data_IF_310056148956
#
_entry.id   IF_310056148956
#
_cell.length_a   1.000
_cell.length_b   1.000
_cell.length_c   1.000
_cell.angle_alpha   90.00
_cell.angle_beta   90.00
_cell.angle_gamma   90.00
#
_symmetry.space_group_name_H-M   'P 1'
#
loop_
_entity.id
_entity.type
_entity.pdbx_description
1 polymer ?
#
# COMPACT_ATOMS: atom_id res chain seq x y z
N UNK A 1 -6.32 10.38 -1.45
CA UNK A 1 -5.37 11.43 -2.21
C UNK A 1 -5.06 9.73 -2.65
N UNK A 2 -5.06 10.34 -4.27
CA UNK A 2 -4.68 9.38 -5.15
C UNK A 2 -3.60 9.96 -5.74
N UNK A 3 -2.09 9.19 -5.92
CA UNK A 3 -0.62 9.97 -5.90
C UNK A 3 -0.61 9.49 -7.10
N UNK A 4 0.09 11.01 -7.96
CA UNK A 4 0.19 11.09 -9.12
C UNK A 4 1.54 9.99 -9.50
N UNK A 5 1.90 10.56 -10.90
CA UNK A 5 3.15 9.64 -11.52
C UNK A 5 4.76 10.15 -10.97
N UNK A 6 4.55 11.28 -10.11
CA UNK A 6 6.21 10.98 -9.59
C UNK A 6 5.60 10.95 -7.93
N UNK A 7 4.38 10.94 -7.34
CA UNK A 7 4.53 10.64 -6.41
C UNK A 7 4.46 8.85 -6.25
N UNK A 8 4.28 8.14 -7.55
CA UNK A 8 4.21 6.90 -7.52
C UNK A 8 5.66 6.90 -7.41
N UNK A 9 6.39 7.31 -8.21
CA UNK A 9 8.14 6.79 -8.52
C UNK A 9 8.61 6.87 -7.25
N UNK A 10 8.38 8.25 -6.43
CA UNK A 10 9.20 8.43 -5.38
C UNK A 10 8.88 6.86 -4.25
N UNK A 11 7.52 6.81 -4.01
CA UNK A 11 6.92 5.65 -3.44
C UNK A 11 7.62 4.59 -3.42
N UNK A 12 7.84 4.17 -5.27
CA UNK A 12 8.62 3.02 -5.47
C UNK A 12 10.12 3.02 -4.30
N UNK A 13 10.73 3.91 -4.84
CA UNK A 13 11.85 4.46 -4.29
C UNK A 13 11.94 4.02 -2.80
N UNK A 14 11.10 3.77 -2.17
CA UNK A 14 10.91 3.25 -0.67
C UNK A 14 10.59 2.09 -0.48
N UNK A 15 10.14 1.39 -1.45
CA UNK A 15 9.57 0.04 -1.14
C UNK A 15 10.64 -1.03 -0.86
N UNK A 16 11.84 -0.56 -1.21
CA UNK A 16 12.91 -1.84 -0.69
C UNK A 16 13.49 -1.93 0.59
N UNK A 17 13.10 -0.77 1.10
CA UNK A 17 13.63 -0.95 2.61
C UNK A 17 12.58 -1.41 3.82
N UNK A 18 11.15 -1.56 2.83
CA UNK A 18 10.10 -2.44 3.99
C UNK A 18 9.96 -4.03 3.98
N UNK A 19 9.98 -4.52 5.25
CA UNK A 19 9.66 -5.47 4.96
C UNK A 19 7.57 -5.95 5.46
N UNK A 20 7.66 -6.90 5.02
CA UNK A 20 6.53 -7.44 5.22
C UNK A 20 5.50 -6.98 6.67
N UNK A 21 4.63 -6.35 6.99
CA UNK A 21 3.66 -6.02 8.23
C UNK A 21 2.58 -6.92 8.29
N UNK A 22 2.00 -7.13 6.85
CA UNK A 22 0.70 -8.14 7.01
C UNK A 22 0.65 -9.50 6.05
N UNK A 23 0.62 -10.66 6.44
CA UNK A 23 1.04 -11.67 5.79
C UNK A 23 -0.15 -12.43 5.44
N UNK A 24 -0.62 -13.02 4.65
CA UNK A 24 -2.23 -13.50 4.51
C UNK A 24 -1.80 -15.10 4.06
N UNK A 25 -1.98 -16.11 4.91
CA UNK A 25 -2.02 -17.18 5.00
C UNK A 25 -2.82 -18.06 4.60
N UNK A 26 -3.20 -19.29 4.40
CA UNK A 26 -3.81 -20.35 3.92
C UNK A 26 -5.32 -20.11 4.10
N UNK A 27 -5.72 -19.01 5.39
CA UNK A 27 -7.17 -18.40 5.72
C UNK A 27 -7.61 -17.57 4.80
N UNK A 28 -6.83 -16.92 4.30
CA UNK A 28 -6.78 -16.53 3.27
C UNK A 28 -7.10 -14.58 3.75
N UNK A 29 -8.27 -13.87 3.55
CA UNK A 29 -8.35 -12.61 3.95
C UNK A 29 -9.52 -12.73 5.07
N UNK A 30 -9.10 -13.08 7.08
CA UNK A 30 -9.86 -12.62 7.94
C UNK A 30 -10.03 -11.40 8.49
N UNK A 31 -10.79 -11.32 8.82
CA UNK A 31 -11.16 -10.29 10.42
C UNK A 31 -10.24 -9.64 10.82
N UNK A 32 -9.13 -10.39 11.10
CA UNK A 32 -8.10 -10.17 11.63
C UNK A 32 -7.34 -9.04 10.36
N UNK A 33 -6.68 -10.32 9.74
CA UNK A 33 -6.33 -9.90 8.17
C UNK A 33 -7.16 -8.32 8.07
N UNK A 34 -7.76 -7.86 8.10
CA UNK A 34 -8.17 -6.60 7.53
C UNK A 34 -8.22 -5.53 8.97
N UNK A 35 -8.16 -6.06 9.85
CA UNK A 35 -7.70 -5.18 11.25
C UNK A 35 -6.02 -4.84 11.28
N UNK A 36 -5.46 -5.59 10.97
CA UNK A 36 -4.02 -5.53 10.71
C UNK A 36 -3.80 -4.24 9.76
N UNK A 37 -4.23 -4.61 8.56
CA UNK A 37 -4.09 -3.99 7.63
C UNK A 37 -4.38 -2.20 7.51
N UNK A 38 -5.41 -2.44 8.66
CA UNK A 38 -6.47 -1.11 9.24
C UNK A 38 -5.21 -0.17 9.25
N UNK A 39 -4.60 -0.90 10.88
CA UNK A 39 -4.12 -0.38 11.76
C UNK A 39 -2.73 0.04 10.95
N UNK A 40 -1.91 -0.98 10.39
CA UNK A 40 -0.42 -0.72 9.20
C UNK A 40 -0.63 0.59 8.57
N UNK A 41 -1.61 0.54 7.96
CA UNK A 41 -2.37 1.72 6.63
C UNK A 41 -2.41 2.94 8.13
N UNK A 42 -2.95 3.55 8.85
CA UNK A 42 -3.24 3.87 9.84
C UNK A 42 -1.65 4.46 10.45
N UNK A 43 -0.52 3.75 10.78
CA UNK A 43 0.71 3.84 11.60
C UNK A 43 1.50 4.60 10.41
N UNK A 44 1.75 4.02 9.21
CA UNK A 44 2.54 3.88 8.27
C UNK A 44 2.29 4.37 6.55
N UNK A 45 1.04 4.69 6.31
CA UNK A 45 1.66 5.58 5.21
C UNK A 45 1.30 4.12 3.93
N UNK A 46 2.61 3.66 3.78
CA UNK A 46 3.36 2.69 3.18
C UNK A 46 3.02 1.66 3.80
N UNK A 47 2.97 0.45 3.02
CA UNK A 47 3.15 -0.50 3.90
C UNK A 47 3.53 -1.56 2.83
N UNK A 48 4.04 -3.00 3.23
CA UNK A 48 4.35 -3.94 2.36
C UNK A 48 3.89 -5.45 2.79
N UNK A 49 2.80 -5.93 1.91
CA UNK A 49 2.19 -6.66 2.56
C UNK A 49 2.86 -8.86 1.77
N UNK A 50 2.16 -9.77 2.06
CA UNK A 50 2.63 -10.82 1.72
C UNK A 50 1.58 -11.84 1.79
N UNK A 51 1.56 -12.26 0.55
CA UNK A 51 0.09 -12.73 0.04
C UNK A 51 0.64 -14.58 -0.36
N UNK A 52 0.64 -15.46 0.43
CA UNK A 52 1.55 -16.26 0.44
C UNK A 52 0.36 -17.94 -0.54
N UNK A 53 -0.48 -17.32 -0.56
CA UNK A 53 -1.60 -18.46 -1.10
C UNK A 53 -2.31 -17.77 -2.28
N UNK A 54 -2.84 -18.79 -3.38
CA UNK A 54 -3.31 -18.55 -4.52
C UNK A 54 -2.42 -18.75 -5.52
N UNK A 55 -3.25 -19.16 -6.93
CA UNK A 55 -2.00 -18.49 -7.76
C UNK A 55 -1.74 -17.41 -8.40
N UNK A 56 -1.22 -16.65 -9.56
CA UNK A 56 -0.78 -15.43 -9.75
C UNK A 56 -1.93 -14.77 -9.69
N UNK A 57 -2.52 -15.39 -10.58
CA UNK A 57 -4.09 -14.84 -10.91
C UNK A 57 -4.72 -14.30 -9.74
N UNK A 58 -5.23 -15.30 -8.68
CA UNK A 58 -6.02 -15.34 -7.30
C UNK A 58 -5.12 -14.16 -6.39
N UNK A 59 -4.07 -13.84 -6.06
CA UNK A 59 -3.10 -13.36 -5.58
C UNK A 59 -3.55 -11.57 -5.89
N UNK A 60 -3.36 -12.06 -7.48
CA UNK A 60 -3.63 -10.42 -7.89
C UNK A 60 -5.08 -9.76 -7.34
N UNK A 61 -5.79 -10.80 -7.63
CA UNK A 61 -7.63 -10.09 -7.26
C UNK A 61 -7.18 -9.79 -5.60
N UNK A 62 -6.80 -10.72 -5.15
CA UNK A 62 -6.64 -10.84 -3.29
C UNK A 62 -6.38 -9.20 -3.39
N UNK A 63 -5.03 -8.87 -3.73
CA UNK A 63 -4.27 -7.29 -3.57
C UNK A 63 -5.46 -6.21 -3.85
N UNK A 64 -5.86 -6.84 -5.11
CA UNK A 64 -6.51 -5.54 -5.88
C UNK A 64 -8.18 -5.44 -5.06
N UNK A 65 -8.93 -5.98 -4.25
CA UNK A 65 -9.84 -6.62 -3.65
C UNK A 65 -9.80 -5.36 -1.89
N UNK A 66 -8.11 -6.49 -1.43
CA UNK A 66 -7.66 -4.84 -0.43
C UNK A 66 -7.66 -3.92 -0.29
N UNK A 67 -6.90 -3.70 -1.67
CA UNK A 67 -6.61 -2.14 -1.47
C UNK A 67 -7.71 -1.28 -1.63
N UNK A 68 -9.11 -1.90 -2.88
CA UNK A 68 -9.76 -1.20 -3.15
C UNK A 68 -10.71 -1.11 -1.41
N UNK A 69 -10.96 -2.39 -0.83
CA UNK A 69 -12.00 -2.28 0.52
C UNK A 69 -11.27 -1.58 1.38
N UNK A 70 -9.59 -1.26 1.26
CA UNK A 70 -9.44 -0.42 2.66
C UNK A 70 -9.08 1.14 1.77
N UNK A 71 -9.18 1.45 0.64
CA UNK A 71 -8.94 2.63 0.78
C UNK A 71 -7.73 3.04 -0.11
N UNK A 72 -6.63 2.50 -0.20
CA UNK A 72 -5.37 2.44 -0.55
C UNK A 72 -5.69 2.24 -2.07
N UNK A 73 -3.91 2.28 -2.29
CA UNK A 73 -3.54 2.48 -3.93
C UNK A 73 -1.94 1.21 -3.92
N UNK A 74 -2.48 0.62 -4.94
CA UNK A 74 -1.56 0.21 -5.25
C UNK A 74 -0.14 0.21 -5.88
N UNK A 75 0.63 0.42 -5.26
CA UNK A 75 2.42 1.17 -5.48
C UNK A 75 3.31 0.19 -6.49
N UNK A 76 3.56 -1.50 -6.03
CA UNK A 76 4.13 -2.31 -6.76
C UNK A 76 3.96 -2.89 -6.22
N UNK A 77 3.52 -4.59 -7.15
CA UNK A 77 3.28 -5.65 -6.67
C UNK A 77 4.15 -6.94 -7.59
N UNK A 78 4.79 -7.60 -6.68
CA UNK A 78 6.17 -8.32 -7.44
C UNK A 78 5.87 -9.54 -7.17
N UNK A 79 5.67 -10.49 -7.42
CA UNK A 79 5.09 -11.98 -6.71
C UNK A 79 4.06 -12.19 -5.75
N UNK A 80 4.74 -12.52 -4.63
CA UNK A 80 3.33 -12.74 -3.61
C UNK A 80 3.71 -11.55 -2.48
N UNK A 81 4.64 -10.10 -3.29
CA UNK A 81 4.85 -9.03 -2.20
C UNK A 81 3.84 -7.95 -2.95
N UNK A 82 3.25 -7.08 -2.09
CA UNK A 82 2.33 -5.73 -2.85
C UNK A 82 2.88 -4.71 -1.65
N UNK A 83 2.95 -3.27 -2.54
CA UNK A 83 3.06 -2.52 -0.95
C UNK A 83 1.68 -1.61 -1.85
N UNK A 84 1.43 -1.42 -0.74
CA UNK A 84 -0.44 -0.18 -0.22
C UNK A 84 0.34 1.06 -0.07
N UNK A 85 -0.38 1.81 -0.33
CA UNK A 85 -0.38 3.29 -0.11
C UNK A 85 -1.58 3.99 0.36
N UNK A 86 -1.72 4.54 1.55
CA UNK A 86 -2.82 5.55 1.99
C UNK A 86 -2.66 6.64 2.92
N UNK A 87 -2.82 8.03 2.24
CA UNK A 87 -2.39 9.21 3.32
C UNK A 87 -3.13 9.20 4.54
N UNK A 88 -2.39 9.41 5.09
CA UNK A 88 -3.29 9.62 6.68
C UNK A 88 -3.11 11.25 6.74
N UNK A 89 -4.24 11.97 5.90
CA UNK A 89 -4.48 13.42 6.28
C UNK A 89 -4.09 14.00 7.43
N UNK A 90 -4.36 13.83 8.31
CA UNK A 90 -4.63 13.42 10.10
C UNK A 90 -3.09 13.86 10.50
N UNK A 91 -1.98 12.86 10.13
CA UNK A 91 -0.51 13.00 10.71
C UNK A 91 -0.16 12.35 9.62
N UNK A 92 0.22 12.70 8.01
CA UNK A 92 0.57 12.35 7.21
C UNK A 92 2.40 12.24 7.46
N UNK A 93 2.96 10.78 7.11
CA UNK A 93 4.64 10.34 7.85
C UNK A 93 5.26 10.44 6.25
N UNK A 94 4.67 10.62 5.35
CA UNK A 94 5.79 10.40 4.03
C UNK A 94 5.17 11.70 3.78
N UNK A 95 7.02 12.17 3.14
CA UNK A 95 6.77 13.81 2.80
C UNK A 95 7.46 13.45 1.43
N UNK A 96 6.67 14.11 0.57
CA UNK A 96 7.26 13.90 -0.91
C UNK A 96 8.02 14.94 -1.05
N UNK A 97 9.22 14.48 -2.06
CA UNK A 97 10.10 15.48 -2.60
C UNK A 97 9.12 16.59 -3.14
N UNK A 98 9.56 17.61 -3.14
CA UNK A 98 9.21 18.77 -3.67
C UNK A 98 8.81 18.71 -5.01
N UNK A 99 9.44 18.41 -6.39
CA UNK A 99 8.93 17.91 -7.23
C UNK A 99 8.13 17.09 -8.01
N UNK A 100 7.42 16.46 -6.37
CA UNK A 100 6.47 15.74 -6.29
C UNK A 100 5.24 15.79 -5.39
N UNK A 101 5.26 16.73 -4.94
CA UNK A 101 4.16 17.22 -4.02
C UNK A 101 3.32 17.81 -5.10
N UNK A 102 1.50 17.31 -4.61
CA UNK A 102 0.68 17.65 -5.14
C UNK A 102 0.57 19.10 -5.45
N UNK A 103 0.35 19.15 -6.42
CA UNK A 103 0.26 21.00 -7.11
C UNK A 103 -0.93 21.41 -6.64
N UNK A 104 -0.69 22.63 -5.84
CA UNK A 104 -1.75 22.91 -5.53
C UNK A 104 -1.79 24.52 -5.78
N UNK A 105 -0.49 24.45 -6.24
CA UNK A 105 -0.84 25.08 -6.69
C UNK A 105 -1.15 25.74 -7.00
N UNK A 106 -1.03 25.81 -6.88
CA UNK A 106 -0.85 25.75 -7.57
C UNK A 106 -0.98 27.03 -7.50
N UNK A 107 -1.24 27.01 -7.30
CA UNK A 107 -0.32 28.11 -7.18
C UNK A 107 -1.37 28.37 -7.84
#
# INVERSE_FOLDING_TARGET
MTPNNKQLKYLKTLCHALSPVVRIGQKGVTDSVKSELEIALAHHELIKIKVSVGDREERRQTITSLAHNSDSHIVQQVGQVAVLFRRNHEKPMIEFPRNARANSKSR
#
